data_IF_790786549400
#
_entry.id   IF_790786549400
#
_cell.length_a   1.000
_cell.length_b   1.000
_cell.length_c   1.000
_cell.angle_alpha   90.00
_cell.angle_beta   90.00
_cell.angle_gamma   90.00
#
_symmetry.space_group_name_H-M   'P 1'
#
loop_
_entity.id
_entity.type
_entity.pdbx_description
1 polymer ?
#
# COMPACT_ATOMS: atom_id res chain seq x y z
N UNK A 1 -2.41 1.63 -19.55
CA UNK A 1 -3.38 1.18 -18.76
C UNK A 1 -3.80 2.39 -17.79
N UNK A 2 -4.87 2.55 -16.80
CA UNK A 2 -5.05 3.34 -16.16
C UNK A 2 -5.30 2.76 -14.83
N UNK A 3 -4.03 3.31 -13.72
CA UNK A 3 -3.56 2.70 -12.63
C UNK A 3 -4.01 4.01 -11.54
N UNK A 4 -4.72 3.89 -10.05
CA UNK A 4 -5.35 4.43 -9.34
C UNK A 4 -4.38 4.55 -7.92
N UNK A 5 -3.13 5.26 -8.14
CA UNK A 5 -2.48 5.25 -6.40
C UNK A 5 -3.04 5.88 -5.40
N UNK A 6 -3.40 5.40 -3.92
CA UNK A 6 -4.52 5.61 -3.44
C UNK A 6 -3.07 6.17 -2.01
N UNK A 7 -2.63 7.81 -1.59
CA UNK A 7 -1.82 7.71 -0.71
C UNK A 7 -2.95 7.98 0.84
N UNK A 8 -2.22 7.85 1.88
CA UNK A 8 -3.00 8.12 2.92
C UNK A 8 -2.92 9.35 3.55
N UNK A 9 -1.78 10.36 2.67
CA UNK A 9 -1.40 11.76 3.18
C UNK A 9 -2.53 12.63 2.55
N UNK A 10 -2.55 13.89 3.25
CA UNK A 10 -3.97 14.96 2.95
C UNK A 10 -3.06 15.42 1.79
N UNK A 11 -3.91 16.32 0.10
CA UNK A 11 -3.19 17.03 -0.72
C UNK A 11 -2.11 16.75 -0.88
N UNK A 12 -1.99 15.08 -1.47
CA UNK A 12 -0.30 14.76 -1.53
C UNK A 12 0.44 15.13 -2.74
N UNK A 13 -0.34 15.55 -3.77
CA UNK A 13 0.35 16.06 -5.11
C UNK A 13 1.23 17.71 -4.53
N UNK A 14 0.23 18.17 -3.95
CA UNK A 14 0.70 19.76 -3.65
C UNK A 14 2.44 19.70 -2.22
N UNK A 15 2.41 18.82 -1.70
CA UNK A 15 3.49 18.21 -0.57
C UNK A 15 4.86 18.13 -1.53
N UNK A 16 5.76 18.30 -0.26
CA UNK A 16 7.24 17.31 -0.92
C UNK A 16 7.31 16.63 -1.04
N UNK A 17 6.60 15.46 -0.44
CA UNK A 17 6.32 14.36 -0.58
C UNK A 17 5.95 13.33 -1.56
N UNK A 18 4.44 14.20 -1.73
CA UNK A 18 3.75 13.93 -3.10
C UNK A 18 4.43 14.18 -4.42
N UNK A 19 5.00 15.52 -4.64
CA UNK A 19 5.88 15.47 -5.89
C UNK A 19 6.86 14.70 -5.81
N UNK A 20 7.36 14.47 -5.13
CA UNK A 20 8.92 13.25 -5.12
C UNK A 20 8.50 11.89 -5.42
N UNK A 21 6.88 11.52 -4.78
CA UNK A 21 6.43 9.63 -5.02
C UNK A 21 5.85 10.04 -6.44
N UNK A 22 4.92 11.26 -6.90
CA UNK A 22 4.17 11.20 -8.45
C UNK A 22 5.58 11.07 -9.25
N UNK A 23 6.53 11.82 -9.28
CA UNK A 23 7.83 11.71 -10.05
C UNK A 23 8.51 10.12 -10.20
N UNK A 24 8.33 9.37 -8.81
CA UNK A 24 8.48 8.25 -9.11
C UNK A 24 7.77 7.47 -9.71
N UNK A 25 6.42 7.18 -9.44
CA UNK A 25 5.52 6.93 -9.79
C UNK A 25 5.68 6.82 -11.47
N UNK A 26 5.34 8.05 -11.87
CA UNK A 26 5.72 8.18 -13.53
C UNK A 26 6.56 7.58 -14.66
N UNK A 27 7.36 7.61 -13.55
CA UNK A 27 8.99 6.70 -13.99
C UNK A 27 9.30 5.26 -13.99
N UNK A 28 8.25 4.94 -13.35
CA UNK A 28 8.32 3.31 -12.87
C UNK A 28 7.15 2.30 -13.81
N UNK A 29 5.94 3.34 -14.41
CA UNK A 29 5.36 2.96 -14.88
C UNK A 29 5.57 2.08 -16.46
N UNK A 30 4.95 1.23 -17.00
CA UNK A 30 5.02 0.47 -18.28
C UNK A 30 4.89 1.56 -19.11
N UNK A 31 5.78 1.94 -20.54
CA UNK A 31 5.12 2.82 -21.35
C UNK A 31 3.54 2.31 -21.78
N UNK A 32 2.68 3.66 -21.50
CA UNK A 32 1.47 3.70 -22.58
C UNK A 32 0.47 3.38 -21.11
N UNK A 33 1.20 3.38 -19.69
CA UNK A 33 0.48 3.28 -18.39
C UNK A 33 0.26 4.62 -17.97
N UNK A 34 -0.88 5.09 -17.42
CA UNK A 34 -1.36 6.31 -16.56
C UNK A 34 -1.20 6.13 -15.17
N UNK A 35 -1.05 6.95 -14.63
CA UNK A 35 -0.90 6.97 -12.81
C UNK A 35 -1.48 8.02 -12.60
N UNK A 36 -2.40 7.85 -11.71
CA UNK A 36 -3.33 8.99 -10.63
C UNK A 36 -2.97 8.77 -9.48
N UNK A 37 -2.53 9.77 -8.96
CA UNK A 37 -2.03 9.78 -7.58
C UNK A 37 -2.65 10.93 -6.73
N UNK A 38 -3.79 10.10 -5.86
CA UNK A 38 -4.95 11.04 -5.09
C UNK A 38 -4.64 10.50 -3.43
N UNK A 39 -4.94 11.57 -2.61
CA UNK A 39 -4.47 11.46 -1.43
C UNK A 39 -5.76 11.45 -0.19
N UNK A 40 -6.00 11.46 0.99
CA UNK A 40 -7.64 11.12 1.10
C UNK A 40 -7.71 12.94 1.86
N UNK A 41 -8.62 13.02 2.38
CA UNK A 41 -9.57 14.11 3.01
C UNK A 41 -9.20 14.84 4.20
N UNK A 42 -8.85 13.50 5.04
CA UNK A 42 -7.99 13.44 6.32
C UNK A 42 -7.19 14.22 7.00
N UNK A 43 -6.30 13.59 7.87
CA UNK A 43 -5.32 14.29 8.14
C UNK A 43 -4.43 13.52 7.79
N UNK A 44 -3.05 14.65 7.62
CA UNK A 44 -2.05 14.44 7.06
C UNK A 44 -1.01 13.47 7.34
N UNK A 45 -1.58 12.03 7.12
CA UNK A 45 -0.50 10.94 7.57
C UNK A 45 -0.34 10.52 9.52
N UNK A 46 -0.99 11.51 10.10
CA UNK A 46 -1.01 11.46 11.19
C UNK A 46 -2.05 9.97 11.90
N UNK A 47 -2.83 10.33 11.52
CA UNK A 47 -4.54 9.42 11.48
C UNK A 47 -3.84 7.79 11.60
N UNK A 48 -3.07 8.09 11.00
CA UNK A 48 -2.83 6.45 10.20
C UNK A 48 -1.93 5.48 11.10
N UNK A 49 -1.54 6.13 12.16
CA UNK A 49 -0.88 5.48 13.61
C UNK A 49 -1.31 5.30 14.99
N UNK A 50 -2.70 6.20 14.28
CA UNK A 50 -4.16 5.98 15.58
C UNK A 50 -5.31 5.19 15.16
N UNK A 51 -5.63 3.85 15.20
CA UNK A 51 -6.95 3.17 14.75
C UNK A 51 -8.13 3.52 14.61
N UNK A 52 -8.31 4.36 15.81
CA UNK A 52 -9.49 4.96 15.47
C UNK A 52 -9.77 6.25 14.33
N UNK A 53 -8.51 6.41 14.37
CA UNK A 53 -8.53 8.08 13.09
C UNK A 53 -8.28 7.30 11.57
N UNK A 54 -7.51 6.04 11.79
CA UNK A 54 -7.47 5.36 10.62
C UNK A 54 -8.78 5.06 9.96
N UNK A 55 -9.81 4.51 10.93
CA UNK A 55 -10.91 5.10 10.27
C UNK A 55 -11.96 5.50 9.42
N UNK A 56 -11.61 6.71 10.19
CA UNK A 56 -11.81 7.81 8.83
C UNK A 56 -11.27 8.18 7.69
N UNK A 57 -10.11 8.22 7.53
CA UNK A 57 -8.90 8.05 6.42
C UNK A 57 -9.84 6.99 5.58
N UNK A 58 -9.89 5.89 6.17
CA UNK A 58 -10.42 4.38 5.41
C UNK A 58 -11.29 4.32 4.36
N UNK A 59 -12.35 5.58 5.23
CA UNK A 59 -13.59 6.08 4.25
C UNK A 59 -13.12 6.16 2.69
N UNK A 60 -11.97 7.78 3.03
CA UNK A 60 -11.76 7.94 1.70
C UNK A 60 -11.09 6.77 0.50
N UNK A 61 -10.63 5.89 1.42
CA UNK A 61 -9.93 4.91 0.62
C UNK A 61 -11.13 3.99 -0.13
N UNK A 62 -12.17 3.57 0.44
CA UNK A 62 -13.40 2.78 0.08
C UNK A 62 -13.84 3.91 -1.12
N UNK A 63 -14.38 4.86 -1.12
CA UNK A 63 -15.19 6.07 -1.54
C UNK A 63 -14.75 6.19 -2.86
N UNK A 64 -12.76 6.55 -2.43
CA UNK A 64 -12.18 6.41 -4.11
C UNK A 64 -11.95 5.24 -4.91
N UNK A 65 -12.29 4.27 -4.27
CA UNK A 65 -11.80 2.71 -4.73
C UNK A 65 -13.08 2.72 -6.04
N UNK A 66 -14.30 3.07 -5.47
CA UNK A 66 -15.61 3.06 -6.21
C UNK A 66 -15.60 4.31 -7.48
N UNK A 67 -15.14 4.91 -6.99
CA UNK A 67 -14.86 6.53 -7.70
C UNK A 67 -13.77 5.81 -9.15
N UNK A 68 -12.77 5.68 -8.65
CA UNK A 68 -11.57 4.37 -9.52
C UNK A 68 -12.28 3.43 -10.65
N UNK A 69 -13.31 2.76 -9.97
CA UNK A 69 -13.97 1.85 -10.90
C UNK A 69 -14.92 2.38 -11.93
N UNK A 70 -15.69 3.62 -11.22
CA UNK A 70 -16.50 4.24 -12.26
C UNK A 70 -15.87 5.27 -13.33
N UNK A 71 -14.66 5.20 -12.98
CA UNK A 71 -14.15 6.31 -13.92
C UNK A 71 -13.60 5.80 -14.66
N UNK A 72 -13.28 3.73 -14.72
CA UNK A 72 -12.36 3.15 -15.75
C UNK A 72 -11.25 2.54 -15.59
N UNK A 73 -10.52 2.89 -14.27
CA UNK A 73 -9.22 3.19 -14.34
C UNK A 73 -9.07 1.35 -14.00
N UNK A 74 -8.12 0.79 -14.42
CA UNK A 74 -8.06 -0.97 -14.65
C UNK A 74 -7.32 -1.30 -13.50
N UNK A 75 -6.78 -0.64 -12.20
CA UNK A 75 -7.12 -1.41 -10.76
C UNK A 75 -6.44 0.06 -9.78
N UNK A 76 -6.27 -0.35 -8.42
CA UNK A 76 -6.66 0.67 -7.60
C UNK A 76 -5.33 0.05 -6.39
N UNK A 77 -4.67 0.93 -6.36
CA UNK A 77 -3.32 0.67 -5.46
C UNK A 77 -3.74 1.27 -3.94
N UNK A 78 -3.30 0.95 -2.57
CA UNK A 78 -3.58 1.36 -1.25
C UNK A 78 -2.23 1.72 -0.76
N UNK A 79 -1.69 2.84 -1.15
CA UNK A 79 -0.29 3.35 -1.03
C UNK A 79 0.09 3.76 0.05
N UNK A 80 0.22 2.63 1.31
CA UNK A 80 0.31 2.96 2.72
C UNK A 80 0.42 1.46 3.02
N UNK A 81 1.51 1.29 4.06
CA UNK A 81 1.75 0.04 4.97
C UNK A 81 1.08 -0.20 6.00
N UNK A 82 0.37 0.23 6.03
CA UNK A 82 -1.05 0.02 7.07
C UNK A 82 -1.97 -1.11 6.30
N UNK A 83 -2.03 -0.99 4.60
CA UNK A 83 -3.29 -1.47 4.05
C UNK A 83 -4.55 -1.20 4.38
N UNK A 84 -4.89 0.17 5.02
CA UNK A 84 -6.31 0.07 5.04
C UNK A 84 -7.25 0.60 4.55
N UNK A 85 -8.50 -0.56 4.55
CA UNK A 85 -9.45 -0.15 3.26
C UNK A 85 -9.19 -1.07 2.27
N UNK A 86 -8.21 -1.80 2.02
CA UNK A 86 -7.87 -3.21 1.30
C UNK A 86 -9.06 -3.78 1.13
N UNK A 87 -9.04 -4.67 2.17
CA UNK A 87 -10.25 -5.78 1.83
C UNK A 87 -11.71 -5.36 1.72
N UNK A 88 -11.31 -4.25 2.54
CA UNK A 88 -12.86 -3.39 2.30
C UNK A 88 -13.13 -2.83 0.52
N UNK A 89 -12.34 -2.32 0.23
CA UNK A 89 -12.03 -2.18 -1.56
C UNK A 89 -12.43 -3.44 -2.41
N UNK A 90 -11.64 -4.33 -2.20
CA UNK A 90 -11.70 -5.56 -2.66
C UNK A 90 -13.21 -6.18 -2.67
N UNK A 91 -13.88 -5.87 -1.38
CA UNK A 91 -15.20 -6.42 -1.17
C UNK A 91 -16.08 -5.47 -2.57
N UNK A 92 -15.75 -4.22 -2.38
CA UNK A 92 -16.58 -3.02 -2.60
C UNK A 92 -16.63 -3.21 -4.87
N UNK A 93 -15.48 -2.97 -4.84
CA UNK A 93 -15.23 -3.18 -6.23
C UNK A 93 -14.86 -4.37 -7.33
N UNK A 94 -14.85 -4.55 -8.45
CA UNK A 94 -14.21 -5.82 -8.81
C UNK A 94 -12.78 -5.63 -10.01
N UNK A 95 -12.37 -4.14 -9.75
CA UNK A 95 -10.95 -3.96 -10.55
C UNK A 95 -10.05 -4.50 -9.74
N UNK A 96 -8.57 -4.99 -9.71
CA UNK A 96 -7.39 -5.69 -8.70
C UNK A 96 -7.27 -4.72 -8.10
N UNK A 97 -7.26 -4.61 -6.83
CA UNK A 97 -6.77 -3.75 -5.34
C UNK A 97 -5.54 -4.27 -5.02
N UNK A 98 -4.16 -3.72 -4.86
CA UNK A 98 -3.29 -3.79 -4.69
C UNK A 98 -2.83 -2.82 -2.95
N UNK A 99 -2.09 -4.08 -1.84
CA UNK A 99 -1.73 -3.17 -0.78
C UNK A 99 -0.13 -3.07 -0.79
N UNK A 100 0.40 -2.16 -0.13
CA UNK A 100 1.40 -2.32 -0.37
C UNK A 100 2.36 -3.00 0.72
N UNK A 101 1.21 -3.04 1.96
CA UNK A 101 2.65 -4.28 2.76
C UNK A 101 2.04 -5.61 2.47
N UNK A 102 1.00 -5.74 1.89
CA UNK A 102 0.66 -7.37 1.05
C UNK A 102 1.59 -7.46 0.29
N UNK A 103 1.92 -6.42 -0.69
CA UNK A 103 2.69 -6.89 -2.24
C UNK A 103 4.20 -7.00 -1.40
N UNK A 104 4.54 -5.90 -0.68
CA UNK A 104 6.26 -5.98 -0.17
C UNK A 104 6.09 -7.17 0.32
N UNK A 105 5.45 -7.69 1.28
CA UNK A 105 5.93 -9.04 2.12
C UNK A 105 5.47 -10.16 1.23
N UNK A 106 4.81 -10.18 0.03
CA UNK A 106 4.83 -11.61 -0.43
C UNK A 106 6.00 -11.32 -1.74
N UNK A 107 6.44 -10.49 -2.46
CA UNK A 107 7.53 -9.97 -2.83
C UNK A 107 8.90 -10.37 -1.96
N UNK A 108 8.98 -9.70 -1.00
CA UNK A 108 9.96 -10.54 0.02
C UNK A 108 10.29 -12.14 -0.12
N UNK A 109 8.90 -12.30 0.13
CA UNK A 109 8.85 -13.91 0.51
C UNK A 109 9.27 -15.05 -1.17
N UNK A 110 9.02 -14.14 -1.86
CA UNK A 110 10.25 -14.44 -3.48
C UNK A 110 11.48 -13.92 -3.30
N UNK A 111 11.49 -13.38 -3.25
CA UNK A 111 13.51 -12.93 -3.03
C UNK A 111 13.88 -13.16 -2.02
N UNK A 112 13.71 -13.59 -0.62
CA UNK A 112 14.43 -14.32 -0.20
C UNK A 112 13.58 -15.38 1.36
N UNK A 113 14.62 -16.10 1.73
CA UNK A 113 13.73 -16.92 3.03
C UNK A 113 13.14 -16.67 3.98
N UNK A 114 13.94 -15.41 4.59
CA UNK A 114 13.04 -14.46 5.92
C UNK A 114 13.51 -12.87 5.31
N UNK A 115 12.33 -12.34 5.76
CA UNK A 115 12.67 -10.79 5.23
C UNK A 115 12.31 -9.97 7.11
N UNK A 116 13.15 -8.76 7.09
CA UNK A 116 12.82 -7.78 8.12
C UNK A 116 12.25 -6.37 7.74
N UNK A 117 11.62 -5.54 8.64
CA UNK A 117 11.54 -4.39 8.49
C UNK A 117 12.26 -3.31 9.13
N UNK A 118 12.57 -2.25 8.50
CA UNK A 118 13.30 -1.35 8.96
C UNK A 118 11.69 -0.49 9.45
N UNK A 119 11.17 -0.44 10.79
CA UNK A 119 10.09 0.40 11.09
C UNK A 119 10.61 2.05 11.74
N UNK A 120 8.98 2.61 11.54
CA UNK A 120 8.87 3.86 11.97
C UNK A 120 9.05 4.27 13.74
N UNK A 121 8.28 3.09 14.51
CA UNK A 121 8.05 3.47 15.54
C UNK A 121 7.36 2.25 16.38
N UNK A 122 7.41 1.86 17.48
CA UNK A 122 6.79 0.45 18.28
C UNK A 122 5.46 0.77 17.93
N UNK A 123 4.62 1.65 17.88
CA UNK A 123 2.95 1.95 17.66
C UNK A 123 3.12 1.37 16.53
N UNK A 124 3.82 1.40 15.41
CA UNK A 124 3.77 1.10 13.91
C UNK A 124 4.24 0.27 13.73
N UNK A 125 5.21 -0.46 14.31
CA UNK A 125 5.74 -1.90 14.65
C UNK A 125 4.67 -3.13 14.55
N UNK A 126 3.98 -2.57 16.02
CA UNK A 126 2.62 -3.89 16.10
C UNK A 126 1.56 -3.72 15.10
N UNK A 127 1.17 -2.59 14.42
CA UNK A 127 0.01 -2.89 13.18
C UNK A 127 1.28 -3.59 12.61
N UNK A 128 2.41 -3.62 12.13
CA UNK A 128 2.71 -4.74 11.10
C UNK A 128 3.13 -6.10 11.35
N UNK A 129 3.39 -6.25 12.89
CA UNK A 129 2.78 -7.66 13.02
C UNK A 129 1.65 -8.22 12.78
N UNK A 130 0.77 -7.43 13.03
CA UNK A 130 -0.63 -8.11 12.67
C UNK A 130 -1.35 -8.26 11.10
N UNK A 131 -0.39 -6.89 10.16
CA UNK A 131 -0.29 -7.04 9.16
C UNK A 131 0.14 -8.48 8.37
N UNK A 132 1.39 -8.76 8.80
CA UNK A 132 2.20 -9.70 8.25
C UNK A 132 1.50 -11.04 8.82
N UNK A 133 1.00 -11.03 10.21
CA UNK A 133 -0.19 -12.26 10.86
C UNK A 133 -0.83 -12.25 9.53
N UNK A 134 -2.07 -11.65 9.19
CA UNK A 134 -3.00 -11.46 8.57
C UNK A 134 -2.66 -12.03 7.51
N UNK A 135 -1.69 -12.27 6.50
CA UNK A 135 -1.08 -12.54 5.21
C UNK A 135 -0.55 -13.79 5.23
N UNK A 136 -0.13 -14.32 6.72
CA UNK A 136 0.34 -15.73 6.80
C UNK A 136 1.91 -15.92 6.89
N UNK A 137 2.30 -14.58 6.61
CA UNK A 137 3.85 -14.77 6.68
C UNK A 137 4.48 -14.19 8.07
N UNK A 138 4.08 -14.69 9.24
CA UNK A 138 4.44 -14.45 10.43
C UNK A 138 5.65 -15.31 11.04
N UNK A 139 6.50 -16.28 10.38
CA UNK A 139 7.22 -17.11 10.14
C UNK A 139 8.44 -16.61 9.43
N UNK A 140 8.01 -15.52 8.64
CA UNK A 140 9.04 -15.23 7.77
C UNK A 140 9.79 -14.03 8.02
N UNK A 141 9.04 -13.67 8.87
CA UNK A 141 9.50 -12.10 9.19
C UNK A 141 10.67 -12.29 10.80
N UNK A 142 11.80 -11.88 10.33
CA UNK A 142 12.59 -11.74 11.77
C UNK A 142 12.74 -11.06 12.51
N UNK A 143 12.25 -9.77 11.69
CA UNK A 143 12.27 -9.02 13.20
C UNK A 143 11.78 -7.28 12.26
N UNK A 144 10.99 -6.55 13.33
CA UNK A 144 11.52 -4.97 13.09
C UNK A 144 12.05 -4.28 13.51
N UNK A 145 13.13 -3.24 13.25
CA UNK A 145 14.05 -2.74 13.89
C UNK A 145 13.52 -1.14 13.47
N UNK A 146 13.41 -0.80 14.67
CA UNK A 146 13.02 1.00 14.44
C UNK A 146 14.62 1.77 13.99
N UNK A 147 13.91 2.82 13.49
CA UNK A 147 14.34 4.08 13.31
C UNK A 147 14.36 4.86 14.64
N UNK A 148 15.34 5.66 14.60
CA UNK A 148 14.72 7.08 15.97
C UNK A 148 14.67 8.35 15.18
N UNK A 149 13.21 8.27 15.17
CA UNK A 149 12.50 9.02 14.16
C UNK A 149 10.85 8.76 14.46
N UNK A 150 10.11 9.96 13.76
CA UNK A 150 8.83 9.87 13.78
C UNK A 150 7.84 10.11 12.05
N UNK A 151 6.72 10.19 12.34
CA UNK A 151 6.13 10.23 10.77
C UNK A 151 6.46 11.93 10.50
N UNK A 152 6.28 12.44 11.40
CA UNK A 152 6.62 14.36 11.58
C UNK A 152 8.19 14.60 11.37
N UNK A 153 8.60 13.93 11.72
CA UNK A 153 10.64 14.13 11.06
C UNK A 153 11.00 13.54 9.85
N UNK A 154 10.09 12.67 9.38
CA UNK A 154 10.17 12.14 8.35
C UNK A 154 9.94 12.87 6.97
N UNK A 155 8.63 13.33 7.04
CA UNK A 155 8.56 14.51 6.79
C UNK A 155 9.36 15.93 6.43
N UNK A 156 10.33 16.09 7.06
CA UNK A 156 11.20 16.87 7.21
C UNK A 156 12.75 16.70 6.53
N UNK A 157 12.42 15.42 6.57
CA UNK A 157 13.76 14.66 5.67
C UNK A 157 13.10 14.66 4.31
N UNK A 158 12.23 14.93 3.79
CA UNK A 158 11.65 15.46 2.61
C UNK A 158 11.76 16.50 1.77
N UNK A 159 12.81 17.28 2.62
CA UNK A 159 12.98 18.74 1.75
C UNK A 159 14.02 19.32 2.63
N UNK A 160 14.74 18.11 3.60
CA UNK A 160 16.35 18.87 4.13
C UNK A 160 17.22 17.26 4.01
N UNK A 161 18.26 17.77 3.31
CA UNK A 161 19.25 16.29 2.68
C UNK A 161 19.75 15.99 3.55
N UNK A 162 20.40 16.89 4.70
CA UNK A 162 20.85 17.06 5.85
C UNK A 162 20.44 16.11 7.13
N UNK A 163 19.36 16.03 7.49
CA UNK A 163 18.38 15.22 8.21
C UNK A 163 18.03 14.18 6.98
N UNK A 164 17.76 13.74 6.07
CA UNK A 164 17.93 12.72 5.27
C UNK A 164 18.97 11.96 5.67
N UNK A 165 20.52 13.01 5.92
CA UNK A 165 21.42 11.81 5.78
C UNK A 165 21.62 11.19 7.50
N UNK A 166 21.14 11.68 7.94
CA UNK A 166 20.46 10.92 9.43
C UNK A 166 19.67 10.33 9.81
N UNK A 167 18.61 10.06 8.91
CA UNK A 167 17.98 8.92 8.94
C UNK A 167 18.41 7.76 8.16
N UNK A 168 19.17 8.08 6.93
CA UNK A 168 19.70 6.82 5.99
C UNK A 168 20.78 6.16 6.99
N UNK A 169 21.74 7.02 7.75
CA UNK A 169 22.66 5.80 9.05
C UNK A 169 21.67 5.52 9.66
N UNK A 170 20.52 5.49 10.23
CA UNK A 170 19.63 5.14 11.12
C UNK A 170 19.02 3.99 10.10
N UNK A 171 18.79 4.37 9.56
CA UNK A 171 18.25 3.14 8.40
C UNK A 171 19.65 2.18 8.25
N UNK A 172 20.41 2.23 7.92
CA UNK A 172 21.07 1.52 7.87
C UNK A 172 22.00 0.59 8.84
N UNK A 173 21.99 1.65 10.28
CA UNK A 173 22.14 0.69 11.84
C UNK A 173 21.08 -0.47 11.65
N UNK A 174 19.64 -0.09 11.22
CA UNK A 174 18.50 -0.99 11.53
C UNK A 174 18.39 -2.29 10.47
N UNK A 175 19.04 -1.67 9.46
CA UNK A 175 19.04 -3.08 8.79
C UNK A 175 20.55 -3.78 8.79
N UNK A 176 21.62 -3.73 9.42
CA UNK A 176 22.28 -4.08 9.91
C UNK A 176 22.17 -5.54 10.65
N UNK A 177 21.18 -4.80 11.89
CA UNK A 177 20.35 -5.49 12.92
C UNK A 177 19.97 -6.72 12.34
N UNK A 178 19.15 -6.67 11.16
CA UNK A 178 18.19 -7.56 10.68
C UNK A 178 19.01 -8.39 9.73
N UNK A 179 19.98 -8.28 9.13
CA UNK A 179 20.57 -8.86 8.61
C UNK A 179 21.31 -10.44 9.32
N UNK A 180 22.05 -9.26 10.65
CA UNK A 180 22.28 -10.40 11.63
C UNK A 180 21.71 -10.76 12.50
N UNK A 181 20.02 -11.07 12.46
CA UNK A 181 19.36 -11.86 12.70
C UNK A 181 19.06 -12.66 11.51
N UNK A 182 19.10 -12.57 10.48
CA UNK A 182 19.07 -13.29 9.74
C UNK A 182 18.13 -13.18 8.13
N UNK A 183 18.14 -12.04 8.02
CA UNK A 183 16.71 -11.30 7.19
C UNK A 183 17.61 -11.37 6.10
N UNK A 184 17.20 -11.71 5.08
CA UNK A 184 17.73 -11.88 3.83
C UNK A 184 16.76 -11.33 3.20
N UNK A 185 16.33 -10.31 3.03
CA UNK A 185 15.52 -9.13 2.35
C UNK A 185 14.99 -8.02 3.48
N UNK A 186 15.54 -6.61 3.05
CA UNK A 186 14.68 -5.67 3.93
C UNK A 186 13.75 -4.71 3.01
N UNK A 187 12.72 -4.33 4.36
CA UNK A 187 12.00 -3.69 3.92
C UNK A 187 11.66 -1.98 4.41
N UNK A 188 11.23 -1.17 3.40
CA UNK A 188 11.33 0.14 4.96
C UNK A 188 10.11 0.19 4.99
N UNK A 189 9.85 0.46 6.10
CA UNK A 189 8.28 0.58 6.69
C UNK A 189 7.79 1.63 6.30
N UNK A 190 7.18 2.43 5.38
CA UNK A 190 6.60 3.89 5.66
C UNK A 190 6.93 4.27 4.31
N UNK A 191 5.80 5.11 3.42
CA UNK A 191 5.68 5.71 1.81
C UNK A 191 7.19 6.46 2.11
N UNK A 192 7.52 7.52 2.99
CA UNK A 192 8.35 8.63 2.97
C UNK A 192 9.78 7.61 2.46
N UNK A 193 10.24 6.84 3.57
CA UNK A 193 11.41 5.88 3.27
C UNK A 193 10.98 5.22 1.70
N UNK A 194 10.01 4.36 1.68
CA UNK A 194 10.12 3.90 0.54
C UNK A 194 10.19 4.87 -1.12
N UNK A 195 9.53 6.73 -0.32
CA UNK A 195 9.96 6.84 -1.82
C UNK A 195 11.29 7.32 -2.37
N UNK A 196 12.20 7.44 -1.20
CA UNK A 196 13.42 7.84 -1.23
C UNK A 196 14.26 6.87 -1.54
N UNK A 197 13.94 5.13 -1.27
CA UNK A 197 15.12 4.67 -1.74
C UNK A 197 14.45 3.69 -3.29
N UNK A 198 13.38 4.42 -3.76
CA UNK A 198 12.86 4.02 -5.57
C UNK A 198 13.52 5.62 -5.70
N UNK A 199 13.17 6.32 -5.18
CA UNK A 199 13.98 7.85 -5.82
C UNK A 199 15.51 7.68 -6.33
N UNK A 200 16.41 7.30 -5.16
CA UNK A 200 17.97 7.40 -5.39
C UNK A 200 18.04 6.32 -5.80
N UNK A 201 17.38 4.79 -6.28
CA UNK A 201 17.56 4.10 -6.85
C UNK A 201 18.56 2.79 -5.92
N UNK A 202 18.05 2.89 -4.50
CA UNK A 202 18.51 2.02 -3.18
C UNK A 202 18.30 1.02 -3.06
N UNK A 203 18.21 -0.07 -4.02
CA UNK A 203 17.78 -1.64 -4.01
C UNK A 203 18.52 -2.75 -3.42
N UNK A 204 19.62 -2.21 -2.61
CA UNK A 204 20.18 -3.87 -1.80
C UNK A 204 21.16 -2.65 -0.88
N UNK A 205 21.38 -3.73 0.58
CA UNK A 205 21.83 -3.56 1.80
C UNK A 205 22.87 -4.73 1.58
N UNK A 206 24.24 -4.40 1.25
CA UNK A 206 25.04 -5.52 1.22
C UNK A 206 24.36 -6.38 0.28
N UNK A 207 24.68 -7.80 0.62
CA UNK A 207 24.14 -9.22 -0.20
C UNK A 207 21.98 -9.05 -0.05
N UNK A 208 21.56 -8.35 1.06
CA UNK A 208 19.98 -8.52 0.64
C UNK A 208 19.80 -7.55 0.04
N UNK A 209 18.79 -7.65 -0.55
CA UNK A 209 17.67 -6.99 -1.48
C UNK A 209 16.55 -6.22 -0.65
N UNK A 210 16.38 -4.81 -1.37
CA UNK A 210 15.74 -4.05 -0.53
C UNK A 210 14.32 -3.87 -1.35
N UNK A 211 13.64 -4.58 -0.49
CA UNK A 211 11.88 -4.00 -1.24
C UNK A 211 11.52 -3.01 -1.18
N UNK A 212 11.73 -1.75 -1.95
CA UNK A 212 10.88 -0.54 -1.65
C UNK A 212 9.02 -0.18 -1.62
N UNK A 213 8.60 -1.29 -2.02
CA UNK A 213 7.12 -1.75 -2.27
C UNK A 213 6.39 -0.95 -2.68
N UNK A 214 6.88 0.48 -3.33
CA UNK A 214 6.27 1.06 -3.85
C UNK A 214 6.64 0.81 -5.65
N UNK A 215 8.06 0.54 -5.85
CA UNK A 215 7.86 -0.42 -7.13
C UNK A 215 7.42 -1.21 -7.68
N UNK A 216 7.47 -2.68 -6.21
CA UNK A 216 6.53 -3.79 -6.75
C UNK A 216 5.22 -4.09 -6.83
N UNK A 217 4.18 -2.85 -5.95
CA UNK A 217 2.69 -2.67 -5.75
C UNK A 217 2.85 -2.32 -7.50
N UNK A 218 3.47 -1.39 -7.56
CA UNK A 218 3.23 -0.83 -8.96
C UNK A 218 3.45 -1.86 -10.17
N UNK A 219 4.42 -2.59 -9.87
CA UNK A 219 4.81 -3.19 -11.19
C UNK A 219 3.73 -4.77 -10.95
N UNK A 220 3.18 -4.64 -9.27
CA UNK A 220 2.06 -6.26 -9.19
C UNK A 220 0.73 -5.71 -9.99
N UNK A 221 0.66 -4.12 -9.42
CA UNK A 221 -0.71 -4.10 -10.35
C UNK A 221 -0.95 -4.05 -11.79
N UNK A 222 0.59 -3.38 -12.70
CA UNK A 222 0.42 -3.51 -14.07
C UNK A 222 0.19 -5.28 -14.68
N UNK A 223 0.32 -6.19 -13.43
CA UNK A 223 0.87 -7.70 -14.08
C UNK A 223 -0.83 -8.02 -13.71
N UNK A 224 -1.24 -7.43 -12.56
CA UNK A 224 -2.95 -7.93 -11.98
C UNK A 224 -3.71 -7.51 -13.14
N UNK A 225 -3.61 -6.29 -13.56
CA UNK A 225 -4.77 -6.33 -14.55
C UNK A 225 -4.35 -6.65 -15.70
N UNK A 226 -3.14 -7.39 -16.57
CA UNK A 226 -3.00 -8.13 -17.76
C UNK A 226 -3.72 -9.77 -17.23
N UNK A 227 -3.42 -10.09 -16.27
CA UNK A 227 -3.89 -11.52 -15.56
C UNK A 227 -5.54 -11.25 -15.45
N UNK A 228 -6.09 -9.91 -15.35
CA UNK A 228 -7.85 -10.03 -15.27
C UNK A 228 -8.14 -9.56 -16.52
N UNK A 229 -7.30 -9.44 -16.66
CA UNK A 229 -7.90 -9.07 -18.66
C UNK A 229 -7.63 -10.68 -19.95
N UNK A 230 -6.76 -11.06 -19.22
CA UNK A 230 -6.88 -12.44 -19.87
C UNK A 230 -7.50 -13.67 -19.01
N UNK A 231 -8.29 -13.48 -17.93
CA UNK A 231 -9.16 -14.41 -17.36
C UNK A 231 -10.67 -13.83 -16.71
N UNK A 232 -10.55 -12.63 -16.89
CA UNK A 232 -11.74 -12.19 -16.92
C UNK A 232 -12.30 -11.69 -14.94
N UNK A 233 -11.10 -12.43 -14.18
CA UNK A 233 -11.20 -12.43 -12.57
C UNK A 233 -10.04 -12.00 -12.43
N UNK A 234 -9.94 -11.66 -10.71
CA UNK A 234 -8.53 -11.17 -10.27
C UNK A 234 -9.29 -11.18 -8.64
N UNK A 235 -9.78 -10.22 -8.24
CA UNK A 235 -10.31 -10.86 -6.21
C UNK A 235 -11.41 -12.13 -6.74
N UNK A 236 -11.29 -12.78 -5.81
CA UNK A 236 -12.79 -14.00 -5.37
C UNK A 236 -13.93 -13.08 -5.08
N UNK A 237 -15.01 -13.29 -5.55
CA UNK A 237 -16.20 -13.17 -4.82
C UNK A 237 -17.09 -14.05 -4.17
N UNK A 238 -16.32 -14.73 -4.32
CA UNK A 238 -16.92 -16.42 -3.50
C UNK A 238 -17.64 -15.91 -1.84
N UNK A 239 -16.72 -15.79 -1.04
CA UNK A 239 -17.14 -15.55 -0.03
C UNK A 239 -16.57 -14.49 0.86
N UNK A 240 -15.44 -13.83 1.43
CA UNK A 240 -15.10 -13.25 1.96
C UNK A 240 -15.26 -11.55 1.49
N UNK A 241 -14.99 -11.62 -0.07
CA UNK A 241 -15.29 -10.24 -0.73
C UNK A 241 -16.36 -10.63 -1.72
N UNK A 242 -17.20 -11.04 -1.76
CA UNK A 242 -18.66 -11.25 -1.88
C UNK A 242 -19.87 -10.42 -1.61
N UNK A 243 -20.40 -9.68 -2.54
CA UNK A 243 -21.16 -8.24 -2.42
C UNK A 243 -22.29 -9.17 -1.80
N UNK A 244 -23.05 -8.12 -1.41
CA UNK A 244 -25.09 -8.39 -1.21
C UNK A 244 -25.07 -8.46 -2.21
N UNK A 245 -26.24 -9.39 -2.43
CA UNK A 245 -27.42 -10.05 -3.97
C UNK A 245 -28.78 -9.59 -3.55
N UNK A 246 -29.42 -9.30 -4.32
CA UNK A 246 -31.20 -9.23 -4.37
C UNK A 246 -32.00 -8.28 -3.03
N UNK A 247 -32.60 -8.91 -2.26
CA UNK A 247 -33.24 -7.67 -1.38
C UNK A 247 -32.05 -7.29 -0.30
N UNK A 248 -30.81 -7.99 0.14
CA UNK A 248 -29.81 -7.41 0.82
C UNK A 248 -29.03 -6.37 0.14
N UNK A 249 -28.86 -6.12 -1.28
CA UNK A 249 -28.15 -5.32 -2.48
C UNK A 249 -29.39 -3.83 -2.10
N UNK A 250 -30.43 -4.21 -2.47
CA UNK A 250 -31.74 -2.61 -2.21
C UNK A 250 -31.18 -2.41 -0.53
N UNK A 251 -31.51 -3.33 0.22
CA UNK A 251 -31.39 -2.44 1.96
C UNK A 251 -29.73 -1.05 1.67
N UNK A 252 -29.28 -2.12 0.91
CA UNK A 252 -27.94 -1.77 1.21
C UNK A 252 -27.97 -0.13 0.61
N UNK A 253 -28.58 -0.27 -0.67
CA UNK A 253 -28.63 1.20 -1.65
C UNK A 253 -29.57 1.87 -0.98
N UNK A 254 -30.85 1.18 -0.40
CA UNK A 254 -31.70 2.49 0.34
C UNK A 254 -30.72 3.26 1.64
N UNK A 255 -30.36 2.36 2.28
CA UNK A 255 -29.86 2.75 3.79
C UNK A 255 -28.69 3.74 3.42
N UNK A 256 -27.19 3.06 2.10
CA UNK A 256 -25.71 3.94 2.42
C UNK A 256 -25.70 4.40 1.39
N UNK A 257 -26.68 4.21 0.27
CA UNK A 257 -26.50 4.83 -0.88
C UNK A 257 -26.44 4.02 -1.92
N UNK A 258 -26.71 4.35 -3.44
CA UNK A 258 -26.44 3.76 -4.87
C UNK A 258 -25.24 3.51 -5.22
N UNK A 259 -24.19 4.41 -4.60
CA UNK A 259 -22.92 3.71 -4.85
C UNK A 259 -21.87 3.11 -4.41
N UNK A 260 -22.24 2.25 -3.34
CA UNK A 260 -21.97 1.02 -2.74
C UNK A 260 -22.31 -0.38 -3.74
N UNK A 261 -21.24 -0.96 -3.63
CA UNK A 261 -21.12 -2.40 -4.81
C UNK A 261 -21.68 -1.82 -6.49
N UNK A 262 -21.25 -1.11 -7.10
CA UNK A 262 -21.38 -0.32 -7.93
C UNK A 262 -21.24 -1.33 -9.45
N UNK A 263 -20.32 -2.72 -8.89
CA UNK A 263 -20.40 -3.73 -9.92
C UNK A 263 -21.32 -4.85 -9.37
N UNK A 264 -21.83 -5.06 -8.42
CA UNK A 264 -22.48 -5.78 -8.28
C UNK A 264 -23.69 -6.60 -9.04
N UNK A 265 -23.83 -7.46 -9.37
CA UNK A 265 -24.62 -8.51 -10.44
C UNK A 265 -25.13 -9.11 -9.42
N UNK A 266 -26.87 -9.36 -9.94
CA UNK A 266 -27.55 -10.32 -9.49
C UNK A 266 -27.10 -11.49 -9.45
N UNK A 267 -26.98 -12.29 -8.04
CA UNK A 267 -26.21 -13.64 -7.68
C UNK A 267 -27.46 -14.41 -9.33
N UNK A 268 -27.04 -15.15 -10.25
CA UNK A 268 -27.51 -15.75 -10.96
C UNK A 268 -27.41 -17.08 -10.87
N UNK A 269 -28.12 -17.63 -9.94
CA UNK A 269 -28.02 -19.29 -9.66
C UNK A 269 -28.02 -20.07 -10.88
N UNK A 270 -26.36 -20.74 -10.83
CA UNK A 270 -26.11 -21.92 -11.92
C UNK A 270 -27.19 -22.18 -12.34
#
# INVERSE_FOLDING_TARGET
>A
MKLWYQSLARETESTPYGKRLKAVLERIVDPGTHIHLQGVRGAAAIGVQYRAMAHYDMRDVITNAIQAEKEGYDAFMVGNISDYGLREAREMVNIPILGLCETSVHMASIMGANFGFVGISPKWSQMLHENVARYGLSTRMVAIEPVDTTPLQLKVAMHDDDYLKVVMAQFNAAAQKLVDKGAEVVIPAGGNLMVVFAEQGINQFGNAPIVSGIIEMVKMAETAVKLHRLTGRFTSKALSYAPPTGDYLERVHHYYGNEFYPSAKPWIKP
#
